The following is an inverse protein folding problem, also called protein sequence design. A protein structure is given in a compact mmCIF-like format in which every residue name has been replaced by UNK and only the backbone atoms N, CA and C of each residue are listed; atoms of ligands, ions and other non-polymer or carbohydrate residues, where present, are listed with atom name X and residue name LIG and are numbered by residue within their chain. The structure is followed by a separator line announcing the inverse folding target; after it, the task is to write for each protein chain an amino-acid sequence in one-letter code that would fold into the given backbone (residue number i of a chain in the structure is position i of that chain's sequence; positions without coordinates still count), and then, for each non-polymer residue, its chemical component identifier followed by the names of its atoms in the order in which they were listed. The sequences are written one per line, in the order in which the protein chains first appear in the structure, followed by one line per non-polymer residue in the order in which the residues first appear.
data_IF_550778760203
#
_entry.id   IF_550778760203
#
_cell.length_a   1.000
_cell.length_b   1.000
_cell.length_c   1.000
_cell.angle_alpha   90.00
_cell.angle_beta   90.00
_cell.angle_gamma   90.00
#
_symmetry.space_group_name_H-M   'P 1'
#
loop_
_entity.id
_entity.type
_entity.pdbx_description
1 polymer ?
#
# COMPACT_ATOMS: atom_id res chain seq x y z
N UNK A 1 -19.05 4.43 -0.77
CA UNK A 1 -18.32 4.49 -2.00
C UNK A 1 -18.29 2.92 -3.04
N UNK A 2 -18.67 3.52 -4.22
CA UNK A 2 -18.84 1.95 -5.41
C UNK A 2 -17.72 1.45 -4.76
N UNK A 3 -17.66 -0.17 -5.18
CA UNK A 3 -16.74 -0.86 -4.54
C UNK A 3 -15.63 -1.22 -5.81
N UNK A 4 -16.06 -0.58 -7.14
CA UNK A 4 -15.33 -0.89 -7.78
C UNK A 4 -13.61 0.98 -8.07
N UNK A 5 -14.76 1.46 -7.47
CA UNK A 5 -13.67 2.72 -7.25
C UNK A 5 -12.97 3.14 -5.67
N UNK A 6 -13.74 2.01 -4.81
CA UNK A 6 -12.41 1.43 -3.79
C UNK A 6 -11.38 1.03 -4.52
N UNK A 7 -11.44 -0.02 -5.39
CA UNK A 7 -10.49 -0.88 -5.25
C UNK A 7 -9.30 0.03 -6.78
N UNK A 8 -10.05 0.75 -7.40
CA UNK A 8 -9.33 1.64 -8.33
C UNK A 8 -8.33 2.79 -7.40
N UNK A 9 -8.61 3.20 -6.48
CA UNK A 9 -8.11 3.68 -5.32
C UNK A 9 -7.11 2.79 -4.77
N UNK A 10 -7.48 1.39 -3.98
CA UNK A 10 -6.64 0.90 -3.67
C UNK A 10 -4.94 0.85 -4.67
N UNK A 11 -5.66 0.27 -6.23
CA UNK A 11 -4.58 0.00 -7.07
C UNK A 11 -3.12 0.99 -7.03
N UNK A 12 -4.06 2.12 -7.49
CA UNK A 12 -3.46 3.61 -7.33
C UNK A 12 -2.00 3.50 -5.90
N UNK A 13 -3.02 3.48 -4.86
CA UNK A 13 -1.98 3.36 -4.17
C UNK A 13 -0.58 2.80 -3.88
N UNK A 14 -1.18 1.42 -4.23
CA UNK A 14 -0.22 0.13 -3.87
C UNK A 14 0.89 0.51 -5.27
N UNK A 15 1.01 0.81 -6.26
CA UNK A 15 1.47 1.52 -7.27
C UNK A 15 2.25 2.78 -7.11
N UNK A 16 2.27 3.59 -6.33
CA UNK A 16 2.80 4.61 -5.53
C UNK A 16 3.79 3.86 -4.82
N UNK A 17 2.75 3.11 -3.59
CA UNK A 17 3.93 2.88 -2.71
C UNK A 17 5.35 1.89 -3.23
N UNK A 18 5.10 0.84 -3.91
CA UNK A 18 5.52 0.02 -4.84
C UNK A 18 7.16 0.69 -5.77
N UNK A 19 6.94 1.80 -6.36
CA UNK A 19 7.56 3.11 -6.82
C UNK A 19 8.50 3.92 -5.47
N UNK A 20 7.44 3.94 -4.52
CA UNK A 20 8.61 4.54 -3.51
C UNK A 20 9.86 3.66 -3.14
N UNK A 21 9.08 2.14 -2.48
CA UNK A 21 10.21 1.34 -2.12
C UNK A 21 11.08 1.38 -3.11
N UNK A 22 10.86 0.69 -4.41
CA UNK A 22 12.05 0.71 -5.29
C UNK A 22 13.27 2.05 -4.67
N UNK A 23 12.99 3.29 -5.13
CA UNK A 23 13.09 4.42 -5.00
C UNK A 23 14.22 4.28 -4.21
N UNK A 24 13.84 4.16 -2.50
CA UNK A 24 14.18 4.35 -1.08
C UNK A 24 14.97 2.77 -1.76
N UNK A 25 14.92 2.10 -1.42
CA UNK A 25 15.65 0.66 -1.56
C UNK A 25 16.60 0.67 -2.66
N UNK A 26 16.54 1.69 -3.60
CA UNK A 26 17.65 1.70 -4.88
C UNK A 26 18.81 2.91 -5.04
N UNK A 27 18.16 4.11 -4.16
CA UNK A 27 18.78 4.62 -3.73
C UNK A 27 19.76 4.90 -3.07
N UNK A 28 18.94 4.35 -1.31
CA UNK A 28 19.63 4.34 -0.07
C UNK A 28 19.95 3.16 0.35
N UNK A 29 19.92 2.44 -0.06
CA UNK A 29 20.67 1.37 0.30
C UNK A 29 21.68 0.31 1.40
N UNK A 30 22.73 1.43 1.22
CA UNK A 30 23.99 1.38 2.34
C UNK A 30 23.60 2.08 3.06
N UNK A 31 22.82 3.34 3.53
CA UNK A 31 22.98 4.27 4.60
C UNK A 31 21.52 4.20 5.82
N UNK A 32 20.31 3.91 5.14
CA UNK A 32 19.52 3.44 6.11
C UNK A 32 18.42 2.49 5.93
N UNK A 33 19.14 1.22 6.83
CA UNK A 33 18.11 -0.22 7.40
C UNK A 33 16.51 0.00 7.11
N UNK A 34 16.08 1.01 6.28
CA UNK A 34 14.56 1.16 6.10
C UNK A 34 13.68 0.65 5.57
N UNK A 35 14.14 -0.97 4.98
CA UNK A 35 12.81 -1.55 3.85
C UNK A 35 12.08 -2.15 5.01
N UNK A 36 12.27 -2.56 6.18
CA UNK A 36 11.45 -3.02 7.11
C UNK A 36 9.92 -1.58 7.33
N UNK A 37 10.22 -0.72 7.40
CA UNK A 37 9.67 0.13 7.87
C UNK A 37 8.34 0.92 6.59
N UNK A 38 9.23 1.24 5.61
CA UNK A 38 8.47 1.14 4.04
C UNK A 38 7.04 -0.25 4.05
N UNK A 39 7.78 -1.85 4.33
CA UNK A 39 6.83 -2.38 4.04
C UNK A 39 6.05 -2.33 4.87
N UNK A 40 6.21 -2.04 6.18
CA UNK A 40 4.92 -2.08 6.88
C UNK A 40 3.99 -1.05 6.67
N UNK A 41 4.42 0.06 6.13
CA UNK A 41 3.53 0.81 5.41
C UNK A 41 2.40 0.38 4.44
N UNK A 42 3.06 -0.63 3.48
CA UNK A 42 2.21 -0.83 2.72
C UNK A 42 1.39 -2.63 3.05
N UNK A 43 1.84 -3.13 4.00
CA UNK A 43 1.17 -3.59 5.16
C UNK A 43 -0.16 -2.80 5.59
N UNK A 44 -0.05 -1.64 6.12
CA UNK A 44 -1.55 -1.15 6.66
C UNK A 44 -2.60 -0.87 5.45
N UNK A 45 -1.83 -0.30 4.50
CA UNK A 45 -2.88 0.19 3.77
C UNK A 45 -3.85 -1.19 3.24
N UNK A 46 -2.77 -2.20 2.57
CA UNK A 46 -3.72 -3.68 2.07
C UNK A 46 -4.41 -4.27 3.23
N UNK A 47 -4.44 -4.12 5.08
CA UNK A 47 -5.06 -4.37 5.53
C UNK A 47 -6.38 -3.31 5.70
N UNK A 48 -6.33 -1.81 5.44
CA UNK A 48 -7.15 -1.28 5.34
C UNK A 48 -8.22 -1.11 3.76
N UNK A 49 -7.32 -1.85 2.87
CA UNK A 49 -8.25 -2.20 1.37
C UNK A 49 -9.44 -3.04 2.17
N UNK A 50 -8.96 -4.49 2.66
CA UNK A 50 -9.24 -5.52 2.95
C UNK A 50 -10.66 -5.11 3.63
N UNK A 51 -10.60 -4.67 5.15
CA UNK A 51 -11.46 -3.90 5.76
C UNK A 51 -12.45 -3.13 5.27
N UNK A 52 -11.96 -2.55 3.81
CA UNK A 52 -12.71 -1.27 3.40
C UNK A 52 -13.65 -2.72 2.14
N UNK A 53 -12.85 -3.17 1.61
CA UNK A 53 -13.91 -4.52 1.16
C UNK A 53 -14.58 -5.32 1.54
N UNK A 54 -13.89 -5.77 2.56
CA UNK A 54 -15.19 -6.52 3.57
C UNK A 54 -16.49 -5.79 4.39
N UNK A 55 -16.47 -4.90 4.54
CA UNK A 55 -17.42 -3.91 4.97
C UNK A 55 -18.54 -3.46 3.95
N UNK A 56 -17.98 -3.72 2.68
CA UNK A 56 -19.13 -3.52 1.56
C UNK A 56 -19.79 -4.87 1.40
N UNK A 57 -19.37 -6.03 2.11
CA UNK A 57 -19.56 -7.29 1.78
C UNK A 57 -20.38 -7.41 2.73
N UNK A 58 -21.09 -6.99 4.22
CA UNK A 58 -21.88 -7.08 5.20
C UNK A 58 -22.82 -5.87 5.00
N UNK A 59 -22.88 -5.28 4.00
CA UNK A 59 -24.25 -4.80 3.49
C UNK A 59 -24.93 -5.41 2.56
#
# INVERSE_FOLDING_TARGET
MNKNKVLSIALILLIILGIAMIYIGGFYAPKVMLPPIITGIGFFIIAWVMNTLKSTNNQ
#
